data_IF_991746869310
#
_entry.id   IF_991746869310
#
_cell.length_a   1.000
_cell.length_b   1.000
_cell.length_c   1.000
_cell.angle_alpha   90.00
_cell.angle_beta   90.00
_cell.angle_gamma   90.00
#
_symmetry.space_group_name_H-M   'P 1'
#
loop_
_entity.id
_entity.type
_entity.pdbx_description
1 polymer ?
#
# COMPACT_ATOMS: atom_id res chain seq x y z
N UNK A 1 64.12 -26.80 4.41
CA UNK A 1 63.05 -25.86 3.96
C UNK A 1 61.88 -26.01 3.05
N UNK A 2 61.00 -26.15 4.25
CA UNK A 2 59.96 -26.24 2.82
C UNK A 2 58.71 -25.25 4.11
N UNK A 3 58.52 -24.24 3.04
CA UNK A 3 57.11 -23.12 3.04
C UNK A 3 56.08 -23.38 2.77
N UNK A 4 55.03 -23.67 3.81
CA UNK A 4 53.63 -23.88 3.32
C UNK A 4 53.08 -22.59 3.76
N UNK A 5 52.95 -22.24 2.33
CA UNK A 5 52.17 -20.84 1.85
C UNK A 5 50.44 -21.41 2.10
N UNK A 6 49.82 -21.16 3.46
CA UNK A 6 48.41 -21.11 3.48
C UNK A 6 47.83 -19.93 2.81
N UNK A 7 46.75 -19.83 1.82
CA UNK A 7 45.78 -19.01 1.05
C UNK A 7 44.95 -18.75 1.80
N UNK A 8 44.54 -18.03 2.57
CA UNK A 8 43.30 -17.89 3.28
C UNK A 8 42.52 -17.17 2.47
N UNK A 9 41.24 -17.59 1.57
CA UNK A 9 40.02 -17.12 0.77
C UNK A 9 39.18 -16.62 1.96
N UNK A 10 39.36 -15.05 2.47
CA UNK A 10 38.35 -14.20 2.81
C UNK A 10 37.40 -14.24 1.70
N UNK A 11 36.55 -15.02 1.85
CA UNK A 11 34.77 -14.77 0.84
C UNK A 11 34.41 -13.58 1.87
N UNK A 12 34.41 -12.54 0.78
CA UNK A 12 33.92 -11.18 1.29
C UNK A 12 32.09 -11.60 1.31
N UNK A 13 32.02 -11.51 2.41
CA UNK A 13 30.55 -11.27 2.95
C UNK A 13 30.05 -9.99 2.40
N UNK A 14 29.40 -9.55 1.36
CA UNK A 14 28.99 -8.51 0.97
C UNK A 14 27.51 -8.32 1.62
N UNK A 15 27.28 -7.30 2.56
CA UNK A 15 25.72 -6.99 2.95
C UNK A 15 24.77 -6.93 1.69
N UNK A 16 24.15 -8.11 1.64
CA UNK A 16 22.89 -8.01 0.94
C UNK A 16 21.94 -6.87 1.65
N UNK A 17 21.88 -5.71 0.99
CA UNK A 17 21.05 -4.45 1.01
C UNK A 17 19.79 -4.79 0.18
N UNK A 18 18.94 -5.71 0.70
CA UNK A 18 18.11 -6.33 0.42
C UNK A 18 16.73 -5.21 0.88
N UNK A 19 16.69 -4.22 0.21
CA UNK A 19 15.63 -3.62 0.62
C UNK A 19 14.53 -3.76 0.04
N UNK A 20 13.69 -4.36 0.76
CA UNK A 20 12.38 -4.74 0.66
C UNK A 20 11.29 -3.66 0.14
N UNK A 21 11.08 -4.04 -1.14
CA UNK A 21 10.41 -2.70 -1.87
C UNK A 21 8.84 -2.80 -0.76
N UNK A 22 9.51 -1.45 -0.23
CA UNK A 22 7.86 -1.01 0.38
C UNK A 22 7.33 -0.22 -0.41
N UNK A 23 5.80 -0.62 -0.05
CA UNK A 23 4.83 0.14 -1.23
C UNK A 23 4.55 1.35 -0.48
N UNK A 24 5.05 1.72 0.65
CA UNK A 24 5.06 3.12 1.49
C UNK A 24 4.85 4.15 0.95
N UNK A 25 3.93 5.14 0.61
CA UNK A 25 4.25 6.39 -0.11
C UNK A 25 3.94 6.21 -0.99
N UNK A 26 3.24 4.97 -1.54
CA UNK A 26 2.68 4.47 -3.28
C UNK A 26 1.06 5.12 -2.72
N UNK A 27 0.24 5.77 -4.10
CA UNK A 27 -1.12 6.01 -4.20
C UNK A 27 -1.66 4.67 -4.74
N UNK A 28 -2.76 4.13 -4.05
CA UNK A 28 -3.65 3.87 -4.54
C UNK A 28 -5.26 3.94 -4.95
N UNK A 29 -6.04 3.06 -5.22
CA UNK A 29 -7.41 2.95 -6.01
C UNK A 29 -8.21 2.28 -6.16
N UNK A 30 -9.53 2.16 -5.62
CA UNK A 30 -10.12 0.79 -5.58
C UNK A 30 -10.52 0.06 -7.13
N UNK A 31 -9.99 -1.23 -6.95
CA UNK A 31 -10.44 -1.71 -8.60
C UNK A 31 -11.89 -1.38 -8.86
N UNK A 32 -12.14 -0.96 -10.05
CA UNK A 32 -13.28 -0.91 -10.29
C UNK A 32 -13.55 -1.48 -11.75
N UNK A 33 -15.03 -1.27 -11.77
CA UNK A 33 -15.67 -1.87 -13.33
C UNK A 33 -17.03 -1.04 -13.61
N UNK A 34 -17.08 -1.16 -15.26
CA UNK A 34 -18.40 0.03 -15.29
C UNK A 34 -19.46 -1.38 -15.49
N UNK A 35 -21.00 -0.98 -15.07
CA UNK A 35 -21.79 -1.66 -14.61
C UNK A 35 -22.76 -1.41 -16.64
N UNK A 36 -23.60 -1.86 -16.51
CA UNK A 36 -24.60 -1.90 -17.40
C UNK A 36 -24.93 -0.58 -17.95
N UNK A 37 -25.13 -0.07 -17.08
CA UNK A 37 -25.59 1.60 -16.94
C UNK A 37 -24.74 3.51 -17.30
N UNK A 38 -23.67 2.09 -17.30
CA UNK A 38 -22.32 3.36 -17.85
C UNK A 38 -21.54 3.43 -16.10
N UNK A 39 -22.58 3.11 -15.03
CA UNK A 39 -22.04 4.00 -14.02
C UNK A 39 -20.47 2.87 -13.48
N UNK A 40 -19.52 3.33 -12.47
CA UNK A 40 -18.66 3.09 -11.85
C UNK A 40 -19.41 1.83 -10.51
N UNK A 41 -18.80 0.87 -10.70
CA UNK A 41 -19.29 -0.45 -9.20
C UNK A 41 -17.50 -1.22 -9.48
N UNK A 42 -17.64 -1.66 -8.07
CA UNK A 42 -16.36 -2.12 -7.42
C UNK A 42 -15.94 -3.44 -7.96
N UNK A 43 -15.03 -3.84 -8.77
CA UNK A 43 -14.64 -4.93 -9.15
C UNK A 43 -14.50 -6.23 -8.44
N UNK A 44 -14.84 -5.57 -7.18
CA UNK A 44 -15.24 -6.85 -5.87
C UNK A 44 -15.34 -5.64 -4.50
N UNK A 45 -16.01 -6.13 -3.60
CA UNK A 45 -16.24 -6.06 -2.36
C UNK A 45 -15.10 -5.73 -1.58
N UNK A 46 -14.50 -4.49 -1.41
CA UNK A 46 -13.34 -3.82 -0.03
C UNK A 46 -13.79 -3.77 0.95
N UNK A 47 -13.23 -4.54 1.47
CA UNK A 47 -12.83 -4.79 3.70
C UNK A 47 -12.11 -3.87 4.01
N UNK A 48 -12.60 -3.25 5.20
CA UNK A 48 -11.81 -1.96 5.85
C UNK A 48 -11.58 -2.44 7.33
N UNK A 49 -10.55 -3.22 7.56
CA UNK A 49 -10.73 -3.75 8.83
C UNK A 49 -9.91 -2.76 10.03
N UNK A 50 -10.07 -2.18 10.95
CA UNK A 50 -9.42 -1.49 12.07
C UNK A 50 -7.77 -1.41 12.47
N UNK A 51 -7.58 -2.90 12.15
CA UNK A 51 -6.21 -3.54 12.46
C UNK A 51 -5.40 -4.70 11.07
N UNK A 52 -4.24 -4.78 10.72
CA UNK A 52 -3.58 -5.64 10.08
C UNK A 52 -3.98 -7.30 10.01
N UNK A 53 -5.00 -7.37 10.10
CA UNK A 53 -5.79 -9.12 10.87
C UNK A 53 -7.11 -9.13 10.32
N UNK A 54 -7.47 -10.34 9.81
CA UNK A 54 -8.82 -10.40 9.28
C UNK A 54 -9.84 -10.66 10.00
N UNK A 55 -9.07 -11.27 11.54
CA UNK A 55 -10.47 -10.73 12.56
C UNK A 55 -10.65 -10.03 13.07
N UNK A 56 -9.85 -8.72 13.02
CA UNK A 56 -10.52 -7.58 13.48
C UNK A 56 -11.77 -6.75 12.92
N UNK A 57 -12.16 -6.35 14.10
CA UNK A 57 -13.16 -4.94 13.67
C UNK A 57 -13.44 -4.63 11.89
N UNK A 58 -13.85 -4.69 11.62
CA UNK A 58 -14.50 -4.42 9.87
C UNK A 58 -15.66 -3.81 9.14
N UNK A 59 -15.56 -3.13 8.67
CA UNK A 59 -16.56 -2.29 7.40
C UNK A 59 -16.30 -2.60 6.20
N UNK A 60 -16.97 -1.92 5.61
CA UNK A 60 -17.22 -2.20 3.28
C UNK A 60 -16.91 -1.12 2.94
N UNK A 61 -15.61 -1.13 2.17
CA UNK A 61 -15.66 0.77 1.65
C UNK A 61 -16.84 0.87 0.67
N UNK A 62 -16.97 2.32 1.32
CA UNK A 62 -18.58 2.47 0.43
C UNK A 62 -18.49 3.69 -0.26
N UNK A 63 -17.08 4.31 -0.56
CA UNK A 63 -16.28 5.60 -1.60
C UNK A 63 -15.42 5.41 -2.40
N UNK A 64 -15.54 5.96 -3.65
CA UNK A 64 -14.21 5.56 -4.80
C UNK A 64 -13.64 6.48 -4.63
N UNK A 65 -12.43 6.59 -3.68
CA UNK A 65 -11.23 7.68 -3.10
C UNK A 65 -10.21 6.93 -3.11
N UNK A 66 -9.21 7.89 -3.91
CA UNK A 66 -7.61 7.56 -3.66
C UNK A 66 -7.14 7.43 -2.16
N UNK A 67 -5.71 6.53 -2.04
CA UNK A 67 -5.61 6.49 -0.81
C UNK A 67 -4.09 6.80 -0.88
N UNK A 68 -3.30 7.11 0.09
CA UNK A 68 -1.76 6.74 0.29
C UNK A 68 -1.85 5.57 1.06
N UNK A 69 -0.32 4.60 1.15
CA UNK A 69 -0.10 3.51 1.68
C UNK A 69 0.87 4.15 2.74
N UNK A 70 -0.01 3.61 4.03
CA UNK A 70 1.07 4.52 5.10
C UNK A 70 2.20 3.92 6.14
N UNK A 71 1.17 2.41 6.15
CA UNK A 71 2.44 0.91 6.70
C UNK A 71 1.89 -0.41 6.02
N UNK A 72 2.82 -1.00 5.82
CA UNK A 72 1.94 -2.73 5.50
C UNK A 72 2.80 -3.59 7.06
N UNK A 73 1.50 -4.47 6.80
CA UNK A 73 2.00 -5.69 8.00
C UNK A 73 0.72 -6.69 7.78
N UNK A 74 1.41 -7.83 8.31
CA UNK A 74 0.80 -9.42 7.73
C UNK A 74 -0.14 -9.43 6.40
N UNK A 75 0.84 -8.83 5.45
CA UNK A 75 -0.21 -8.69 4.33
C UNK A 75 -1.50 -7.67 4.14
N UNK A 76 -1.31 -6.67 5.08
CA UNK A 76 -2.16 -5.96 4.67
C UNK A 76 -1.48 -4.38 4.34
N UNK A 77 -2.31 -3.30 3.80
CA UNK A 77 -1.51 -1.72 3.66
C UNK A 77 -2.19 -1.08 4.44
N UNK A 78 -1.97 0.07 5.34
CA UNK A 78 -2.92 0.98 5.80
C UNK A 78 -3.06 2.07 4.83
N UNK A 79 -4.26 2.35 4.90
CA UNK A 79 -5.04 3.85 3.63
C UNK A 79 -5.04 4.84 4.66
N UNK A 80 -4.25 5.75 4.04
CA UNK A 80 -4.16 7.22 4.54
C UNK A 80 -5.10 7.72 3.33
N UNK A 81 -6.26 8.74 4.32
CA UNK A 81 -7.12 10.12 3.18
C UNK A 81 -6.13 10.92 2.62
N UNK A 82 -6.20 11.28 1.13
CA UNK A 82 -5.30 12.17 0.54
C UNK A 82 -6.25 13.73 0.35
N UNK A 83 -5.67 14.54 -0.28
CA UNK A 83 -6.16 16.12 -0.11
C UNK A 83 -7.21 15.61 -0.65
N UNK A 84 -8.38 15.95 -0.68
CA UNK A 84 -9.79 15.86 -1.88
C UNK A 84 -10.00 17.54 -2.31
N UNK A 85 -9.72 17.83 -3.95
CA UNK A 85 -9.62 18.90 -4.40
C UNK A 85 -10.76 19.16 -4.73
N UNK A 86 -12.00 18.50 -4.66
CA UNK A 86 -13.79 18.54 -4.63
C UNK A 86 -14.06 19.27 -3.52
N UNK A 87 -13.32 19.89 -2.59
CA UNK A 87 -13.27 20.08 -1.38
C UNK A 87 -13.38 21.76 -1.00
N UNK A 88 -14.20 22.24 -0.23
CA UNK A 88 -13.90 23.76 0.13
C UNK A 88 -11.89 23.76 0.74
N UNK A 89 -11.94 22.82 1.44
CA UNK A 89 -10.41 22.53 2.31
C UNK A 89 -9.80 21.43 2.01
N UNK A 90 -9.39 21.28 0.94
CA UNK A 90 -8.87 20.26 0.25
C UNK A 90 -7.77 19.23 1.10
N UNK A 91 -6.84 19.82 2.19
CA UNK A 91 -6.00 19.55 2.87
C UNK A 91 -6.93 18.73 4.77
N UNK A 92 -7.55 19.34 4.71
CA UNK A 92 -8.17 19.23 6.25
C UNK A 92 -8.84 17.99 6.82
N UNK A 93 -8.95 16.79 5.84
CA UNK A 93 -8.75 15.55 6.06
C UNK A 93 -7.82 14.75 5.18
N UNK A 94 -6.77 15.08 5.02
CA UNK A 94 -5.43 14.43 4.43
C UNK A 94 -4.79 13.90 5.61
N UNK A 95 -3.30 12.80 5.26
CA UNK A 95 -3.06 12.00 6.10
C UNK A 95 -3.66 10.98 7.04
N UNK A 96 -5.01 11.21 7.21
CA UNK A 96 -5.82 10.96 8.37
C UNK A 96 -5.99 9.08 7.78
N UNK A 97 -6.03 8.36 9.63
CA UNK A 97 -6.01 7.16 9.00
C UNK A 97 -7.48 6.44 8.68
N UNK A 98 -7.69 6.10 7.15
CA UNK A 98 -8.62 5.57 7.09
C UNK A 98 -9.17 3.79 7.67
N UNK A 99 -7.62 2.89 7.52
CA UNK A 99 -8.30 1.91 8.06
C UNK A 99 -6.93 0.74 7.01
N UNK A 100 -7.07 -0.73 7.33
CA UNK A 100 -6.17 -1.58 6.92
C UNK A 100 -6.98 -1.94 5.97
N UNK A 101 -6.56 -2.61 4.85
CA UNK A 101 -7.30 -3.25 3.46
C UNK A 101 -6.37 -4.34 2.72
N UNK A 102 -6.56 -4.91 2.15
CA UNK A 102 -5.58 -5.76 1.36
C UNK A 102 -5.41 -5.50 -0.12
N UNK A 103 -4.51 -5.50 -0.52
CA UNK A 103 -3.82 -4.52 -1.43
C UNK A 103 -3.89 -4.95 -2.98
N UNK A 104 -4.61 -6.38 -2.91
CA UNK A 104 -5.01 -7.24 -4.29
C UNK A 104 -6.17 -6.41 -4.41
N UNK A 105 -7.04 -5.37 -3.99
CA UNK A 105 -8.60 -5.18 -3.92
C UNK A 105 -7.91 -3.83 -4.74
N UNK A 106 -7.01 -2.87 -4.76
CA UNK A 106 -6.15 -1.77 -5.16
C UNK A 106 -5.57 -1.98 -6.30
N UNK A 107 -5.74 -1.06 -7.36
CA UNK A 107 -4.59 -0.73 -7.84
C UNK A 107 -3.49 0.49 -8.02
N UNK A 108 -2.36 0.44 -8.31
CA UNK A 108 -1.41 2.10 -8.17
C UNK A 108 -1.68 3.01 -9.37
N UNK A 109 -1.94 3.81 -8.42
CA UNK A 109 -2.15 5.22 -9.52
C UNK A 109 -0.77 6.33 -9.45
N UNK A 110 -0.66 6.51 -10.09
CA UNK A 110 0.59 7.52 -10.29
C UNK A 110 0.20 8.66 -9.51
N UNK A 111 1.38 9.14 -8.22
CA UNK A 111 1.09 10.46 -7.28
C UNK A 111 0.77 11.77 -7.42
N UNK A 112 0.41 12.14 -8.88
CA UNK A 112 -0.26 13.03 -9.80
C UNK A 112 -1.70 12.93 -9.74
N UNK A 113 -2.54 11.72 -9.61
CA UNK A 113 -3.66 11.11 -9.19
C UNK A 113 -4.40 10.91 -8.47
N UNK A 114 -3.31 11.28 -7.05
CA UNK A 114 -3.71 10.61 -5.36
C UNK A 114 -4.94 12.18 -5.23
N UNK A 115 -5.71 12.54 -5.18
CA UNK A 115 -6.92 13.26 -5.00
C UNK A 115 -8.14 12.84 -4.87
#
# INVERSE_FOLDING_TARGET
MKKLILVAALAAFGPAMAFASSNVGQCVYPKTTVAKDGSLTFKQQVVIFSEPNAQAGNSVLKTFSAFTIGAEANGFVQLLTVPDYDAADPERDAGKVFGWAKMKDFDFQALRNCT
#
